data_IF_481117472132
#
_entry.id   IF_481117472132
#
_cell.length_a   1.000
_cell.length_b   1.000
_cell.length_c   1.000
_cell.angle_alpha   90.00
_cell.angle_beta   90.00
_cell.angle_gamma   90.00
#
_symmetry.space_group_name_H-M   'P 1'
#
loop_
_entity.id
_entity.type
_entity.pdbx_description
1 polymer ?
#
# COMPACT_ATOMS: atom_id res chain seq x y z
N UNK A 1 -5.99 -2.53 -13.35
CA UNK A 1 -4.26 -2.85 -13.72
C UNK A 1 -4.60 -4.51 -14.47
N UNK A 2 -3.51 -4.66 -15.45
CA UNK A 2 -4.06 -6.08 -16.00
C UNK A 2 -3.62 -7.15 -14.97
N UNK A 3 -3.69 -8.87 -15.03
CA UNK A 3 -3.52 -9.84 -14.01
C UNK A 3 -2.12 -10.17 -14.20
N UNK A 4 -1.47 -9.92 -15.75
CA UNK A 4 -0.14 -10.50 -15.75
C UNK A 4 0.13 -9.51 -16.85
N UNK A 5 1.78 -10.07 -17.62
CA UNK A 5 2.35 -9.04 -18.64
C UNK A 5 2.52 -7.92 -18.27
N UNK A 6 2.61 -7.55 -16.84
CA UNK A 6 3.41 -5.99 -16.57
C UNK A 6 4.62 -6.03 -15.87
N UNK A 7 5.27 -4.71 -15.93
CA UNK A 7 6.48 -4.79 -14.91
C UNK A 7 6.37 -3.86 -14.38
N UNK A 8 6.44 -4.09 -13.00
CA UNK A 8 5.27 -3.66 -11.92
C UNK A 8 6.89 -3.41 -10.90
N UNK A 9 6.75 -1.82 -10.18
CA UNK A 9 8.29 -1.44 -9.08
C UNK A 9 6.84 -1.52 -8.11
N UNK A 10 7.56 -2.36 -6.53
CA UNK A 10 6.80 -2.48 -5.55
C UNK A 10 7.85 -1.91 -4.23
N UNK A 11 7.78 -0.46 -4.39
CA UNK A 11 8.44 -0.22 -2.77
C UNK A 11 7.78 -0.06 -1.46
N UNK A 12 8.26 -0.94 -0.75
CA UNK A 12 8.05 -1.64 0.37
C UNK A 12 7.47 -3.34 0.79
N UNK A 13 8.18 -3.41 -0.86
CA UNK A 13 8.12 -5.32 -1.53
C UNK A 13 8.47 -6.12 -0.74
N UNK A 14 9.31 -5.69 0.52
CA UNK A 14 10.35 -6.46 1.45
C UNK A 14 9.96 -7.04 2.23
N UNK A 15 8.47 -7.46 2.56
CA UNK A 15 7.78 -7.96 4.05
C UNK A 15 6.11 -7.64 3.55
N UNK A 16 5.75 -8.45 4.74
CA UNK A 16 4.02 -8.35 4.81
C UNK A 16 3.64 -8.59 3.31
N UNK A 17 2.44 -7.06 3.58
CA UNK A 17 1.46 -7.31 2.17
C UNK A 17 2.19 -7.29 1.00
N UNK A 18 3.22 -6.76 0.58
CA UNK A 18 4.16 -5.83 -0.25
C UNK A 18 4.76 -7.00 -1.04
N UNK A 19 5.39 -7.90 0.22
CA UNK A 19 6.13 -9.16 -0.80
C UNK A 19 5.05 -10.26 -0.53
N UNK A 20 4.10 -10.70 -0.31
CA UNK A 20 3.08 -11.65 -0.47
C UNK A 20 2.80 -11.32 -1.89
N UNK A 21 2.10 -9.99 -2.15
CA UNK A 21 1.36 -9.53 -3.61
C UNK A 21 2.61 -9.67 -4.45
N UNK A 22 3.71 -9.17 -4.13
CA UNK A 22 5.09 -9.40 -5.12
C UNK A 22 5.11 -11.25 -5.48
N UNK A 23 5.18 -11.58 -4.51
CA UNK A 23 5.55 -13.31 -4.87
C UNK A 23 4.24 -13.35 -6.04
N UNK A 24 2.72 -13.64 -5.71
CA UNK A 24 1.79 -13.53 -6.54
C UNK A 24 1.66 -13.34 -8.10
N UNK A 25 2.28 -11.73 -8.05
CA UNK A 25 2.30 -11.06 -9.35
C UNK A 25 3.27 -11.81 -10.00
N UNK A 26 4.23 -12.22 -9.38
CA UNK A 26 5.44 -12.63 -10.54
C UNK A 26 4.89 -13.99 -10.73
N UNK A 27 4.27 -15.27 -9.93
CA UNK A 27 3.57 -15.89 -10.19
C UNK A 27 2.67 -16.30 -11.34
N UNK A 28 1.91 -14.56 -11.48
CA UNK A 28 1.23 -14.69 -12.67
C UNK A 28 2.07 -14.18 -13.93
N UNK A 29 2.75 -14.14 -13.67
CA UNK A 29 3.79 -13.87 -15.32
C UNK A 29 4.20 -11.93 -15.27
N UNK A 30 4.23 -11.47 -14.33
CA UNK A 30 4.46 -10.18 -14.35
C UNK A 30 5.96 -10.60 -13.71
N UNK A 31 6.93 -9.14 -14.25
CA UNK A 31 8.23 -8.53 -14.07
C UNK A 31 7.93 -7.94 -12.79
N UNK A 32 8.81 -8.59 -11.54
CA UNK A 32 8.51 -7.78 -10.23
C UNK A 32 9.72 -7.24 -9.95
N UNK A 33 9.64 -5.72 -9.49
CA UNK A 33 10.91 -5.17 -9.07
C UNK A 33 10.39 -4.90 -7.52
N UNK A 34 11.02 -5.17 -6.72
CA UNK A 34 10.82 -4.59 -4.93
C UNK A 34 11.89 -3.42 -4.98
N UNK A 35 11.35 -2.84 -3.84
CA UNK A 35 12.38 -1.77 -3.44
C UNK A 35 12.12 -1.70 -2.15
N UNK A 36 12.94 -1.45 -0.89
CA UNK A 36 13.62 -0.70 0.58
C UNK A 36 14.84 -0.57 0.90
N UNK A 37 15.22 -0.54 2.06
CA UNK A 37 16.30 0.27 3.02
C UNK A 37 17.05 -0.78 2.97
N UNK A 38 16.96 -2.10 3.46
CA UNK A 38 17.87 -3.59 3.94
C UNK A 38 18.21 -4.15 2.48
N UNK A 39 19.43 -3.62 1.90
CA UNK A 39 20.17 -3.90 0.89
C UNK A 39 20.39 -5.72 0.91
N UNK A 40 21.15 -5.84 2.05
CA UNK A 40 20.74 -7.45 2.35
C UNK A 40 19.81 -8.51 1.81
N UNK A 41 18.89 -7.92 2.64
CA UNK A 41 17.38 -8.61 2.62
C UNK A 41 16.85 -8.76 0.79
N UNK A 42 17.09 -7.37 0.56
CA UNK A 42 17.00 -6.91 -0.76
C UNK A 42 17.35 -8.35 -2.03
N UNK A 43 19.05 -8.42 -1.85
CA UNK A 43 19.80 -9.16 -2.17
C UNK A 43 19.31 -10.61 -1.93
N UNK A 44 19.00 -11.06 -0.98
CA UNK A 44 18.13 -12.37 -0.23
C UNK A 44 16.92 -13.06 -1.02
N UNK A 45 16.20 -12.16 -1.14
CA UNK A 45 14.52 -12.25 -2.02
C UNK A 45 14.93 -12.14 -3.75
N UNK A 46 16.02 -11.53 -4.03
CA UNK A 46 16.06 -11.46 -5.13
C UNK A 46 16.89 -13.31 -5.48
N UNK A 47 17.44 -13.47 -4.51
CA UNK A 47 18.06 -15.02 -5.10
C UNK A 47 17.28 -15.87 -5.00
N UNK A 48 16.13 -15.87 -4.30
CA UNK A 48 14.88 -16.24 -3.52
C UNK A 48 13.66 -16.87 -4.83
N UNK A 49 13.27 -15.40 -4.70
CA UNK A 49 12.79 -15.31 -5.93
C UNK A 49 12.61 -14.79 -7.38
N UNK A 50 13.69 -14.47 -7.70
CA UNK A 50 14.48 -14.10 -8.96
C UNK A 50 13.71 -12.39 -9.12
N UNK A 51 13.44 -11.83 -7.84
CA UNK A 51 12.99 -10.10 -8.24
C UNK A 51 13.79 -9.08 -9.11
N UNK A 52 13.49 -8.40 -9.55
CA UNK A 52 14.48 -7.10 -9.22
C UNK A 52 14.30 -6.39 -8.70
N UNK A 53 15.67 -5.78 -7.97
CA UNK A 53 15.87 -4.96 -6.62
C UNK A 53 16.62 -3.65 -7.12
N UNK A 54 15.73 -3.19 -5.90
CA UNK A 54 16.54 -1.34 -6.01
C UNK A 54 16.19 -1.12 -4.55
N UNK A 55 17.40 -0.22 -3.82
CA UNK A 55 17.84 0.09 -2.38
C UNK A 55 16.78 1.46 -2.47
N UNK A 56 15.62 1.65 -1.52
CA UNK A 56 14.98 2.84 -1.38
C UNK A 56 14.82 3.10 -0.21
N UNK A 57 14.66 4.46 -0.20
CA UNK A 57 14.04 5.00 1.30
C UNK A 57 13.12 6.25 0.60
N UNK A 58 11.67 5.85 0.80
CA UNK A 58 10.64 6.71 0.48
C UNK A 58 10.82 7.72 1.46
N UNK A 59 11.14 7.87 2.60
CA UNK A 59 11.50 9.63 3.31
C UNK A 59 12.13 10.28 2.30
N UNK A 60 13.48 9.87 1.86
CA UNK A 60 14.00 10.55 1.58
C UNK A 60 13.77 11.03 -0.48
N UNK A 61 13.87 12.06 -0.55
CA UNK A 61 13.44 12.46 -1.71
C UNK A 61 14.78 12.35 -2.99
N UNK A 62 15.90 11.96 -2.62
CA UNK A 62 17.31 11.97 -3.41
C UNK A 62 17.11 10.51 -3.60
N UNK A 63 16.72 9.49 -2.57
CA UNK A 63 16.61 8.10 -2.71
C UNK A 63 15.30 7.97 -3.89
N UNK A 64 14.48 8.82 -3.44
CA UNK A 64 13.44 8.40 -4.43
C UNK A 64 13.89 8.76 -6.15
N UNK A 65 14.47 9.80 -6.53
CA UNK A 65 14.77 10.04 -7.47
C UNK A 65 15.71 9.56 -8.27
N UNK A 66 16.88 8.72 -7.22
CA UNK A 66 17.96 8.08 -7.93
C UNK A 66 17.34 6.60 -8.15
N UNK A 67 16.21 6.14 -7.10
CA UNK A 67 15.78 4.99 -7.44
C UNK A 67 15.00 5.16 -8.64
N UNK A 68 14.00 6.49 -8.67
CA UNK A 68 12.81 5.91 -10.08
C UNK A 68 14.07 5.96 -11.27
N UNK A 69 14.96 6.87 -11.30
CA UNK A 69 16.17 6.79 -12.69
C UNK A 69 16.86 5.40 -12.97
N UNK A 70 16.92 4.64 -12.00
CA UNK A 70 18.02 3.37 -11.57
C UNK A 70 16.59 2.45 -12.50
N UNK A 71 15.24 2.20 -11.82
CA UNK A 71 13.94 1.39 -12.42
C UNK A 71 13.95 1.86 -13.88
N UNK A 72 13.39 2.88 -13.78
CA UNK A 72 13.42 3.40 -15.57
C UNK A 72 14.34 2.65 -16.69
N UNK A 73 15.53 3.12 -15.85
CA UNK A 73 16.58 2.84 -16.66
C UNK A 73 17.05 1.44 -17.25
N UNK A 74 16.79 0.58 -15.85
CA UNK A 74 17.03 -1.07 -16.23
C UNK A 74 15.50 -1.46 -16.74
N UNK A 75 14.45 -1.19 -16.12
CA UNK A 75 13.33 -1.62 -16.70
C UNK A 75 12.47 -0.79 -17.64
N UNK A 76 12.30 -0.28 -18.88
CA UNK A 76 11.89 0.47 -19.84
C UNK A 76 10.71 0.47 -19.63
N UNK A 77 10.36 -1.22 -20.16
CA UNK A 77 8.73 -1.83 -19.91
C UNK A 77 7.90 -1.35 -18.21
N UNK A 78 8.48 -0.85 -17.76
CA UNK A 78 7.49 -0.41 -16.55
C UNK A 78 6.86 0.33 -16.51
N UNK A 79 5.61 -0.76 -15.83
CA UNK A 79 4.22 0.30 -16.40
C UNK A 79 3.42 0.11 -15.18
N UNK A 80 3.47 -0.59 -13.89
CA UNK A 80 2.92 -0.27 -12.77
C UNK A 80 3.71 0.13 -11.46
N UNK A 81 3.19 1.27 -10.89
CA UNK A 81 4.12 1.50 -9.71
C UNK A 81 2.59 0.52 -8.46
N UNK A 82 2.99 0.34 -7.26
CA UNK A 82 2.43 -0.17 -6.27
C UNK A 82 3.21 0.25 -5.03
N UNK A 83 2.37 2.03 -4.80
CA UNK A 83 3.02 2.26 -3.58
C UNK A 83 2.72 2.19 -2.33
N UNK A 84 3.48 1.23 -2.01
CA UNK A 84 3.29 0.41 -1.20
C UNK A 84 3.69 0.41 0.55
N UNK A 85 4.95 1.05 0.33
CA UNK A 85 5.06 1.00 1.93
C UNK A 85 4.56 2.15 2.91
N UNK A 86 4.76 1.63 4.29
CA UNK A 86 4.01 2.27 5.05
C UNK A 86 4.40 1.91 6.31
N UNK A 87 4.04 2.93 7.65
CA UNK A 87 4.39 2.32 9.09
C UNK A 87 2.80 2.78 9.26
N UNK A 88 2.56 2.02 10.56
CA UNK A 88 1.97 1.90 11.80
C UNK A 88 2.18 2.03 13.16
N UNK A 89 1.69 2.93 13.64
CA UNK A 89 2.21 3.19 15.60
C UNK A 89 1.39 3.57 16.22
N UNK A 90 1.69 3.18 17.43
CA UNK A 90 0.22 3.14 18.65
C UNK A 90 0.72 4.56 18.78
N UNK A 91 -0.29 5.86 19.08
CA UNK A 91 0.03 6.97 19.80
C UNK A 91 -0.89 7.60 20.86
N UNK A 92 0.15 8.03 21.92
CA UNK A 92 -0.79 8.46 23.37
C UNK A 92 -0.84 10.24 22.83
N UNK A 93 -1.80 10.80 22.39
CA UNK A 93 -1.72 12.12 22.52
C UNK A 93 -2.00 12.97 23.84
N UNK A 94 -2.09 12.19 24.78
CA UNK A 94 -1.56 13.16 25.96
C UNK A 94 -0.23 13.32 26.41
N UNK A 95 0.81 12.40 25.60
CA UNK A 95 2.33 12.95 26.02
C UNK A 95 2.63 12.82 24.34
N UNK A 96 3.35 14.64 24.45
CA UNK A 96 4.10 15.08 23.70
C UNK A 96 4.83 13.93 23.19
N UNK A 97 5.70 13.18 23.56
CA UNK A 97 6.54 11.98 23.02
C UNK A 97 5.81 11.65 21.68
N UNK A 98 4.33 11.35 21.41
CA UNK A 98 3.88 10.78 19.94
C UNK A 98 4.29 11.68 18.62
N UNK A 99 4.58 12.97 19.53
CA UNK A 99 4.85 14.13 17.66
C UNK A 99 5.94 13.41 16.80
N UNK A 100 7.21 13.09 17.37
CA UNK A 100 8.48 12.45 16.10
C UNK A 100 8.02 11.20 15.45
N UNK A 101 6.87 9.99 15.97
CA UNK A 101 6.73 9.15 15.48
C UNK A 101 5.07 9.56 14.71
N UNK A 102 3.94 10.53 14.83
CA UNK A 102 3.33 11.38 14.23
C UNK A 102 4.23 11.83 12.68
N UNK A 103 4.81 12.69 12.59
CA UNK A 103 5.73 13.53 11.46
C UNK A 103 6.24 12.25 10.61
N UNK A 104 7.10 11.07 11.48
CA UNK A 104 7.72 10.12 10.49
C UNK A 104 6.35 9.45 9.85
N UNK A 105 5.61 9.03 10.57
CA UNK A 105 4.11 8.31 9.50
C UNK A 105 3.71 8.65 8.71
N UNK A 106 3.46 10.46 8.80
CA UNK A 106 2.92 11.76 7.61
C UNK A 106 4.17 11.22 6.57
N UNK A 107 5.04 11.71 6.79
CA UNK A 107 6.62 11.41 5.47
C UNK A 107 6.62 10.16 5.24
N UNK A 108 6.44 9.04 5.96
CA UNK A 108 6.26 7.77 5.04
C UNK A 108 5.13 7.53 4.18
N UNK A 109 4.12 7.46 5.27
CA UNK A 109 2.73 6.68 4.43
C UNK A 109 1.93 8.17 3.71
N UNK A 110 2.12 9.55 3.55
CA UNK A 110 1.35 10.41 2.82
C UNK A 110 2.82 10.95 2.00
N UNK A 111 3.62 11.95 2.03
CA UNK A 111 4.82 12.06 1.72
C UNK A 111 5.28 11.46 0.42
N UNK A 112 5.76 10.19 0.94
CA UNK A 112 6.53 9.30 0.24
C UNK A 112 5.47 8.93 -0.99
N UNK A 113 4.05 8.15 -0.83
CA UNK A 113 3.76 7.91 -1.61
C UNK A 113 3.31 9.21 -2.77
N UNK A 114 3.02 10.35 -2.58
CA UNK A 114 2.74 11.68 -3.59
C UNK A 114 4.42 11.68 -3.79
N UNK A 115 5.58 12.05 -3.86
CA UNK A 115 7.00 11.86 -3.79
C UNK A 115 7.12 10.58 -5.28
N UNK A 116 6.74 9.22 -4.77
CA UNK A 116 6.56 8.22 -5.69
C UNK A 116 6.06 8.66 -7.04
N UNK A 117 4.88 8.62 -6.56
CA UNK A 117 3.91 9.23 -8.03
C UNK A 117 4.57 10.40 -8.78
N UNK A 118 5.17 11.53 -8.37
CA UNK A 118 5.45 12.60 -8.64
C UNK A 118 6.88 11.94 -9.63
N UNK A 119 7.48 11.29 -9.37
CA UNK A 119 9.12 10.79 -9.99
C UNK A 119 8.54 9.76 -11.61
N UNK A 120 7.27 8.60 -11.48
CA UNK A 120 7.21 7.75 -11.92
C UNK A 120 5.99 8.42 -12.82
N UNK A 121 5.33 9.24 -12.88
CA UNK A 121 4.12 9.87 -14.05
C UNK A 121 4.73 10.32 -15.00
N UNK A 122 5.87 11.12 -15.21
CA UNK A 122 6.50 11.05 -16.29
C UNK A 122 6.82 9.94 -17.33
N UNK A 123 7.41 9.26 -16.74
CA UNK A 123 7.33 7.67 -17.46
C UNK A 123 6.22 6.79 -18.02
N UNK A 124 5.26 6.92 -16.89
CA UNK A 124 4.44 5.97 -17.08
C UNK A 124 2.97 6.57 -17.92
N UNK A 125 2.83 7.35 -18.20
CA UNK A 125 1.97 8.42 -19.35
C UNK A 125 2.78 7.85 -20.56
N UNK A 126 3.76 7.62 -20.87
CA UNK A 126 4.17 6.84 -21.93
C UNK A 126 4.11 5.41 -22.48
N UNK A 127 3.64 4.70 -20.99
CA UNK A 127 3.46 3.24 -21.22
C UNK A 127 2.33 3.03 -21.54
N UNK A 128 1.58 1.87 -22.48
CA UNK A 128 0.75 1.67 -22.31
C UNK A 128 -0.17 0.53 -21.41
N UNK A 129 -1.10 0.70 -20.88
CA UNK A 129 -1.71 -0.20 -19.60
C UNK A 129 -1.02 0.29 -18.38
N UNK A 130 -0.75 1.94 -17.58
CA UNK A 130 0.08 2.12 -16.95
C UNK A 130 -1.18 2.18 -15.67
N UNK A 131 -0.39 2.11 -14.41
CA UNK A 131 -1.23 1.69 -13.59
C UNK A 131 -0.76 2.42 -12.07
N UNK A 132 -0.84 3.26 -11.66
CA UNK A 132 -1.11 3.49 -10.21
C UNK A 132 -1.71 2.71 -9.20
N UNK A 133 -1.08 2.03 -8.27
CA UNK A 133 -1.53 0.90 -7.32
C UNK A 133 -1.56 2.06 -6.11
N UNK A 134 -2.11 2.90 -5.13
CA UNK A 134 -2.19 2.96 -3.56
C UNK A 134 -2.60 2.87 -2.86
N UNK A 135 -2.04 2.64 -1.45
CA UNK A 135 -2.33 1.74 -0.86
C UNK A 135 -2.89 2.22 0.50
N UNK A 136 -4.62 2.26 0.82
CA UNK A 136 -5.11 3.25 1.84
C UNK A 136 -5.08 2.22 3.34
N UNK A 137 -6.61 2.10 3.41
CA UNK A 137 -6.33 1.04 4.49
C UNK A 137 -8.34 1.18 5.22
N UNK A 138 -9.39 0.27 5.38
CA UNK A 138 -10.41 0.29 5.95
C UNK A 138 -10.27 1.47 7.33
N UNK A 139 -9.47 1.66 7.72
CA UNK A 139 -8.77 2.63 8.98
C UNK A 139 -8.61 4.10 8.13
N UNK A 140 -8.63 4.11 6.80
CA UNK A 140 -9.17 5.31 6.24
C UNK A 140 -10.50 5.52 6.64
N UNK A 141 -11.78 5.12 6.36
CA UNK A 141 -13.37 5.15 6.88
C UNK A 141 -13.37 4.55 8.14
N UNK A 142 -12.93 4.43 8.81
CA UNK A 142 -13.73 3.89 10.32
C UNK A 142 -12.47 4.34 11.39
N UNK A 143 -12.10 5.17 12.05
CA UNK A 143 -10.56 5.34 12.86
C UNK A 143 -10.75 4.13 13.94
N UNK A 144 -9.36 3.97 14.34
CA UNK A 144 -8.52 2.89 14.94
C UNK A 144 -8.10 4.15 16.12
N UNK A 145 -8.62 4.29 17.20
CA UNK A 145 -8.35 5.27 18.18
C UNK A 145 -6.91 5.37 18.63
N UNK A 146 -6.19 3.94 18.64
CA UNK A 146 -5.13 4.28 19.28
C UNK A 146 -3.89 4.54 18.16
N UNK A 147 -4.07 4.93 16.86
CA UNK A 147 -3.46 5.53 15.52
C UNK A 147 -3.91 6.42 14.91
N UNK A 148 -4.09 7.69 15.86
CA UNK A 148 -4.85 8.96 14.60
C UNK A 148 -3.89 9.12 13.97
N UNK A 149 -2.86 9.18 13.45
CA UNK A 149 -1.91 9.90 12.91
C UNK A 149 -1.97 8.90 11.63
N UNK A 150 -1.30 7.54 11.33
CA UNK A 150 -2.33 5.92 11.02
C UNK A 150 -3.36 6.60 9.79
N UNK A 151 -4.59 6.70 10.60
CA UNK A 151 -5.46 6.84 10.32
C UNK A 151 -5.72 8.45 9.29
N UNK A 152 -5.42 9.54 9.96
CA UNK A 152 -5.64 10.54 9.26
C UNK A 152 -4.89 10.06 7.39
N UNK A 153 -3.05 9.74 7.58
CA UNK A 153 -3.04 9.47 6.47
C UNK A 153 -3.42 8.62 5.25
N UNK A 154 -4.22 7.45 5.65
CA UNK A 154 -4.51 6.77 5.36
C UNK A 154 -6.49 7.19 4.27
N UNK A 155 -6.99 8.18 5.38
CA UNK A 155 -7.67 8.99 4.49
C UNK A 155 -7.49 10.27 3.56
N UNK A 156 -5.92 10.66 3.54
CA UNK A 156 -5.60 11.47 3.04
C UNK A 156 -4.84 10.35 1.79
N UNK A 157 -4.87 9.58 1.67
CA UNK A 157 -4.65 8.64 0.63
C UNK A 157 -5.46 8.53 -0.43
N UNK A 158 -6.68 8.01 0.53
CA UNK A 158 -8.32 7.68 -0.33
C UNK A 158 -8.70 9.05 -1.04
N UNK A 159 -8.29 10.35 -0.52
CA UNK A 159 -8.90 11.28 -1.00
C UNK A 159 -8.13 11.19 -2.28
N UNK A 160 -6.71 11.26 -2.17
CA UNK A 160 -5.72 11.36 -3.15
C UNK A 160 -5.68 10.54 -4.32
N UNK A 161 -6.56 9.26 -3.81
CA UNK A 161 -6.12 8.32 -5.08
C UNK A 161 -7.77 8.33 -5.86
N UNK A 162 -8.86 9.16 -5.40
CA UNK A 162 -9.91 9.21 -6.66
C UNK A 162 -9.79 10.79 -7.08
N UNK A 163 -8.82 11.94 -6.50
CA UNK A 163 -8.52 12.92 -7.28
C UNK A 163 -7.39 12.68 -8.27
N UNK A 164 -6.63 11.57 -8.36
CA UNK A 164 -5.67 11.38 -8.81
C UNK A 164 -6.15 10.05 -10.35
N UNK A 165 -6.77 9.65 -9.84
CA UNK A 165 -7.80 9.20 -10.86
C UNK A 165 -8.70 10.16 -12.11
N UNK A 166 -9.30 11.08 -11.19
CA UNK A 166 -9.58 12.08 -12.29
C UNK A 166 -8.84 13.12 -13.38
N UNK A 167 -7.78 13.25 -12.62
CA UNK A 167 -6.33 14.01 -13.37
C UNK A 167 -5.65 13.18 -14.51
N UNK A 168 -5.14 12.29 -14.15
CA UNK A 168 -4.82 11.01 -14.81
C UNK A 168 -5.33 10.08 -15.92
N UNK A 169 -6.70 9.76 -15.99
CA UNK A 169 -7.92 9.26 -16.39
C UNK A 169 -7.32 9.93 -17.82
N UNK A 170 -7.40 11.24 -18.69
CA UNK A 170 -6.79 11.86 -20.08
C UNK A 170 -5.88 11.69 -20.32
N UNK A 171 -4.39 11.35 -19.69
CA UNK A 171 -3.46 10.69 -20.12
C UNK A 171 -3.27 9.58 -19.92
N UNK A 172 -4.43 8.37 -19.79
CA UNK A 172 -4.16 7.17 -20.44
C UNK A 172 -3.39 6.32 -18.66
N UNK A 173 -3.18 7.03 -17.58
CA UNK A 173 -2.61 6.18 -16.43
C UNK A 173 -4.24 6.19 -15.63
N UNK A 174 -4.38 4.70 -15.15
CA UNK A 174 -5.08 3.98 -14.13
C UNK A 174 -4.68 4.69 -13.05
N UNK A 175 -5.71 4.59 -12.44
CA UNK A 175 -5.64 4.80 -10.53
C UNK A 175 -6.00 3.78 -9.50
N UNK A 176 -5.82 2.74 -9.23
CA UNK A 176 -6.25 1.79 -8.09
C UNK A 176 -6.13 1.67 -7.13
N UNK A 177 -6.94 1.82 -5.99
CA UNK A 177 -6.52 1.95 -4.64
C UNK A 177 -6.58 0.40 -4.41
N UNK A 178 -5.41 0.42 -3.21
CA UNK A 178 -6.32 -1.07 -2.62
C UNK A 178 -6.40 -0.72 -1.12
N UNK A 179 -7.28 -1.11 -0.41
CA UNK A 179 -7.32 -1.12 0.78
C UNK A 179 -7.82 -2.08 1.88
N UNK A 180 -6.57 -2.48 2.38
CA UNK A 180 -6.67 -3.87 3.43
C UNK A 180 -7.40 -3.19 4.75
N UNK A 181 -7.96 -4.92 5.57
CA UNK A 181 -8.09 -5.01 6.44
C UNK A 181 -7.11 -5.17 7.11
N UNK A 182 -7.03 -5.61 8.98
CA UNK A 182 -6.37 -5.56 9.35
C UNK A 182 -5.66 -7.21 8.90
N UNK A 183 -4.25 -7.30 8.40
CA UNK A 183 -4.04 -8.48 7.70
C UNK A 183 -2.84 -8.72 8.95
N UNK A 184 -2.74 -9.91 9.05
CA UNK A 184 -1.37 -10.81 10.02
C UNK A 184 -0.09 -10.41 9.36
N UNK A 185 0.38 -9.34 9.72
CA UNK A 185 1.58 -9.02 9.60
C UNK A 185 2.26 -8.20 10.81
N UNK A 186 3.94 -7.69 10.52
CA UNK A 186 4.65 -7.04 11.47
C UNK A 186 3.81 -5.56 11.25
N UNK A 187 3.16 -4.88 10.85
CA UNK A 187 2.89 -3.55 10.68
C UNK A 187 2.97 -2.78 11.93
N UNK A 188 2.12 -3.58 12.68
CA UNK A 188 1.41 -3.03 14.37
C UNK A 188 1.95 -3.92 15.18
N UNK A 189 2.70 -3.80 16.28
CA UNK A 189 3.19 -4.39 17.42
C UNK A 189 1.61 -5.80 17.74
N UNK A 190 2.07 -6.99 17.76
CA UNK A 190 0.39 -7.75 18.32
C UNK A 190 -0.15 -8.16 17.10
N UNK A 191 -0.36 -7.48 15.67
CA UNK A 191 -1.50 -7.57 14.53
C UNK A 191 -1.04 -9.24 14.00
N UNK A 192 0.39 -9.52 13.96
CA UNK A 192 0.78 -10.96 12.87
C UNK A 192 0.19 -12.27 13.90
N UNK A 193 0.07 -11.83 15.31
CA UNK A 193 -0.02 -12.88 15.76
C UNK A 193 -2.45 -12.54 16.34
N UNK A 194 -3.12 -11.73 16.31
CA UNK A 194 -4.13 -11.54 15.98
C UNK A 194 -4.81 -12.11 15.79
N UNK A 195 -6.04 -12.59 15.93
CA UNK A 195 -7.15 -13.47 15.57
C UNK A 195 -8.17 -12.70 14.65
N UNK A 196 -8.26 -11.26 15.04
CA UNK A 196 -9.07 -10.34 14.18
C UNK A 196 -8.65 -9.77 13.26
N UNK A 197 -7.26 -10.42 12.36
CA UNK A 197 -6.31 -9.73 11.68
C UNK A 197 -6.47 -11.21 10.54
N UNK A 198 -6.81 -10.48 9.33
CA UNK A 198 -6.88 -11.62 7.72
C UNK A 198 -5.55 -12.43 8.03
N UNK A 199 -4.91 -13.87 7.87
CA UNK A 199 -4.44 -14.27 7.64
C UNK A 199 -4.26 -13.63 6.01
N UNK A 200 -2.47 -13.55 6.37
CA UNK A 200 -1.67 -13.14 4.57
C UNK A 200 -1.60 -13.80 3.80
N UNK A 201 -2.09 -14.71 3.49
CA UNK A 201 -2.03 -15.62 2.16
C UNK A 201 -3.76 -15.86 1.48
N UNK A 202 -4.70 -15.91 2.41
CA UNK A 202 -6.19 -15.51 2.32
C UNK A 202 -6.03 -13.92 1.59
N UNK A 203 -5.60 -12.69 2.37
CA UNK A 203 -5.90 -11.82 2.13
C UNK A 203 -5.06 -11.47 0.30
N UNK A 204 -3.66 -11.76 0.73
CA UNK A 204 -3.19 -11.87 -1.03
C UNK A 204 -3.78 -12.95 -1.96
N UNK A 205 -4.71 -13.84 -1.92
CA UNK A 205 -5.13 -14.34 -2.76
C UNK A 205 -6.52 -14.23 -3.11
N UNK A 206 -7.21 -13.23 -2.38
CA UNK A 206 -7.98 -12.78 -2.31
C UNK A 206 -8.35 -11.25 -3.70
N UNK A 207 -7.19 -10.58 -3.13
CA UNK A 207 -6.67 -9.42 -3.70
C UNK A 207 -6.28 -9.96 -5.45
N UNK A 208 -5.55 -10.96 -5.25
CA UNK A 208 -5.30 -11.50 -6.93
C UNK A 208 -6.82 -11.96 -7.43
N UNK A 209 -7.29 -12.70 -7.21
CA UNK A 209 -8.89 -13.01 -7.78
C UNK A 209 -9.80 -11.49 -7.69
N UNK A 210 -9.44 -10.53 -6.98
CA UNK A 210 -10.50 -8.80 -7.38
C UNK A 210 -9.70 -8.66 -8.66
N UNK A 211 -8.04 -8.67 -8.47
CA UNK A 211 -7.59 -7.77 -10.03
C UNK A 211 -8.12 -8.60 -11.41
N UNK A 212 -8.19 -10.17 -11.07
CA UNK A 212 -8.67 -10.89 -12.44
C UNK A 212 -10.08 -10.44 -12.38
N UNK A 213 -11.01 -10.79 -11.48
CA UNK A 213 -12.12 -10.28 -11.84
C UNK A 213 -12.60 -9.13 -12.71
N UNK A 214 -11.81 -7.60 -12.05
CA UNK A 214 -12.04 -6.49 -12.66
C UNK A 214 -10.48 -5.79 -12.91
N UNK A 215 -10.00 -6.08 -13.85
CA UNK A 215 -8.57 -5.19 -13.95
C UNK A 215 -8.85 -3.79 -13.89
N UNK A 216 -9.98 -3.33 -13.99
CA UNK A 216 -10.40 -1.26 -13.86
C UNK A 216 -11.20 -1.17 -13.19
N UNK A 217 -11.06 -1.89 -11.99
CA UNK A 217 -11.43 -1.79 -10.43
C UNK A 217 -10.45 -0.22 -9.95
N UNK A 218 -11.42 0.82 -9.10
CA UNK A 218 -10.93 1.52 -8.60
C UNK A 218 -11.01 1.30 -7.27
N UNK A 219 -11.14 0.74 -6.32
CA UNK A 219 -10.72 -0.22 -5.47
C UNK A 219 -10.93 -1.31 -5.38
N UNK A 220 -9.75 -2.12 -4.64
CA UNK A 220 -9.65 -3.36 -4.79
C UNK A 220 -10.02 -4.01 -2.77
N UNK A 221 -11.18 -4.18 -2.70
CA UNK A 221 -12.27 -4.20 -1.55
C UNK A 221 -12.18 -6.05 -1.24
N UNK A 222 -11.56 -6.42 -0.11
CA UNK A 222 -11.47 -7.59 -0.11
C UNK A 222 -12.65 -7.65 0.80
N UNK A 223 -13.50 -8.73 1.00
CA UNK A 223 -15.00 -8.79 1.96
C UNK A 223 -14.85 -8.56 3.04
N UNK A 224 -13.76 -8.79 4.09
CA UNK A 224 -13.37 -8.51 4.93
C UNK A 224 -13.65 -6.92 5.72
N UNK A 225 -12.78 -6.05 4.72
CA UNK A 225 -12.64 -4.90 4.74
C UNK A 225 -13.90 -3.84 4.25
N UNK A 226 -14.90 -4.53 3.82
CA UNK A 226 -16.29 -3.92 3.31
C UNK A 226 -17.08 -3.47 4.96
N UNK A 227 -16.95 -3.93 5.80
CA UNK A 227 -17.20 -3.51 7.15
C UNK A 227 -17.00 -2.29 7.59
N UNK A 228 -15.29 -1.87 7.30
CA UNK A 228 -15.32 -0.66 7.49
C UNK A 228 -15.56 0.68 6.73
N UNK A 229 -15.41 -0.13 4.96
CA UNK A 229 -15.28 1.23 3.79
C UNK A 229 -16.76 1.39 3.63
N UNK A 230 -17.73 0.29 4.06
CA UNK A 230 -19.60 1.12 4.03
C UNK A 230 -20.45 1.67 5.39
N UNK A 231 -19.11 1.70 6.42
CA UNK A 231 -19.95 2.11 7.37
C UNK A 231 -20.99 3.49 7.16
N UNK A 232 -20.44 4.27 6.44
CA UNK A 232 -21.50 5.35 6.61
C UNK A 232 -22.36 4.99 5.71
N UNK A 233 -22.11 4.28 4.58
CA UNK A 233 -23.14 4.19 3.28
C UNK A 233 -24.47 3.52 4.01
N UNK A 234 -23.92 2.43 4.86
CA UNK A 234 -25.04 1.66 5.18
C UNK A 234 -25.72 2.08 7.02
N UNK A 235 -25.55 3.07 7.28
CA UNK A 235 -26.04 4.23 8.25
C UNK A 235 -25.69 3.75 9.67
N UNK A 236 -24.50 2.89 9.85
CA UNK A 236 -23.85 2.34 11.24
C UNK A 236 -22.88 2.42 11.82
N UNK A 237 -22.21 4.05 10.97
CA UNK A 237 -20.80 4.21 11.66
C UNK A 237 -20.73 4.62 12.88
N UNK A 238 -21.39 4.57 13.46
CA UNK A 238 -20.88 5.08 15.15
C UNK A 238 -20.98 3.59 15.85
N UNK A 239 -21.75 2.67 15.49
CA UNK A 239 -21.93 1.23 15.94
C UNK A 239 -20.38 0.52 15.71
N UNK A 240 -20.43 0.96 14.29
CA UNK A 240 -18.48 0.39 13.80
C UNK A 240 -17.37 0.89 14.67
N UNK A 241 -17.65 2.42 14.92
CA UNK A 241 -16.72 2.97 15.68
C UNK A 241 -16.38 2.64 17.02
N UNK A 242 -17.73 2.14 17.52
CA UNK A 242 -17.71 1.65 18.94
C UNK A 242 -17.21 0.23 18.81
N UNK A 243 -17.40 -1.03 18.22
CA UNK A 243 -17.48 -2.29 18.01
C UNK A 243 -15.72 -2.24 17.78
N UNK A 244 -15.31 -1.30 16.68
CA UNK A 244 -13.74 -1.20 16.53
C UNK A 244 -12.65 -0.87 17.90
N UNK A 245 -13.35 -0.47 18.71
CA UNK A 245 -13.04 0.25 19.75
C UNK A 245 -12.97 -0.39 21.03
N UNK A 246 -13.80 -0.98 20.97
CA UNK A 246 -14.24 -1.74 22.30
C UNK A 246 -13.06 -2.23 23.47
N UNK A 247 -12.33 -3.25 22.22
CA UNK A 247 -11.50 -3.49 22.86
C UNK A 247 -10.11 -3.36 21.95
N UNK A 248 -8.65 -3.09 22.47
CA UNK A 248 -7.98 -3.18 21.33
C UNK A 248 -7.70 -4.59 20.90
N UNK A 249 -7.72 -4.42 19.42
CA UNK A 249 -7.70 -5.83 19.03
C UNK A 249 -6.18 -6.40 18.62
N UNK A 250 -5.03 -5.70 19.14
CA UNK A 250 -3.74 -5.83 18.89
C UNK A 250 -2.92 -5.25 20.41
N UNK A 251 -3.98 -5.95 21.48
CA UNK A 251 -3.49 -5.48 22.55
C UNK A 251 -2.78 -7.05 23.00
N UNK A 252 -1.81 -7.19 22.81
CA UNK A 252 -1.07 -8.31 23.98
C UNK A 252 0.48 -7.63 23.73
#
# INVERSE_FOLDING_TARGET
>A
MNPSGNTIFVPGGTSGIGLALAERLQANGNTVIIGGRRTDLLDQLAAEHGFGTVPIDVTDPASIAQAAASVVGRYPELNVLVAMAGIMRREDWTDLAFLADAEQIVTTNLLGPIRLIAAFTGHLQTRPDATIMTVSSGLAHVPLRVTPTYNATKAAIHLLSETLRLQLAPIGVQVTELVPPAVRTGLLPGQQTSEFAMPLDEYADEVMGLIKADPHAHEILVERVKFLRYAEVRGDYDQVVATLNAADPHAR
#
